data_IF_852686162293
#
_entry.id   IF_852686162293
#
_cell.length_a   1.000
_cell.length_b   1.000
_cell.length_c   1.000
_cell.angle_alpha   90.00
_cell.angle_beta   90.00
_cell.angle_gamma   90.00
#
_symmetry.space_group_name_H-M   'P 1'
#
loop_
_entity.id
_entity.type
_entity.pdbx_description
1 polymer ?
#
# COMPACT_ATOMS: atom_id res chain seq x y z
N UNK A 1 -22.54 5.58 -26.24
CA UNK A 1 -22.85 5.16 -24.71
C UNK A 1 -21.42 4.13 -24.88
N UNK A 2 -20.85 4.33 -23.90
CA UNK A 2 -19.61 3.37 -23.92
C UNK A 2 -20.11 2.11 -22.46
N UNK A 3 -20.23 1.17 -23.14
CA UNK A 3 -20.72 0.04 -21.31
C UNK A 3 -19.29 -0.01 -21.56
N UNK A 4 -18.43 0.28 -20.14
CA UNK A 4 -17.29 0.33 -19.98
C UNK A 4 -16.77 -0.92 -19.00
N UNK A 5 -16.27 -1.88 -19.77
CA UNK A 5 -15.11 -3.32 -19.54
C UNK A 5 -15.98 -3.90 -18.16
N UNK A 6 -16.06 -3.44 -16.57
CA UNK A 6 -16.37 -3.82 -15.61
C UNK A 6 -17.38 -4.96 -15.55
N UNK A 7 -17.99 -5.33 -16.48
CA UNK A 7 -19.00 -6.57 -17.18
C UNK A 7 -18.53 -7.19 -17.91
N UNK A 8 -17.37 -7.31 -18.35
CA UNK A 8 -17.02 -8.40 -19.25
C UNK A 8 -16.17 -9.02 -18.31
N UNK A 9 -15.46 -8.62 -17.07
CA UNK A 9 -14.86 -9.76 -16.08
C UNK A 9 -15.62 -10.47 -15.53
N UNK A 10 -16.88 -10.68 -15.55
CA UNK A 10 -17.83 -11.15 -15.27
C UNK A 10 -17.96 -12.80 -15.40
N UNK A 11 -17.46 -13.11 -16.62
CA UNK A 11 -17.86 -14.45 -17.42
C UNK A 11 -17.15 -15.52 -17.61
N UNK A 12 -15.46 -14.57 -16.91
CA UNK A 12 -14.17 -15.92 -16.77
C UNK A 12 -13.71 -16.54 -15.95
N UNK A 13 -14.28 -17.87 -16.08
CA UNK A 13 -13.31 -19.03 -14.89
C UNK A 13 -12.13 -18.66 -14.77
N UNK A 14 -11.24 -17.94 -14.65
CA UNK A 14 -9.65 -17.38 -14.56
C UNK A 14 -9.40 -18.91 -13.79
N UNK A 15 -8.32 -19.91 -14.21
CA UNK A 15 -7.39 -20.86 -14.34
C UNK A 15 -6.71 -20.52 -12.62
N UNK A 16 -6.56 -21.73 -11.98
CA UNK A 16 -6.12 -21.42 -10.80
C UNK A 16 -4.54 -20.86 -10.30
N UNK A 17 -3.67 -21.25 -12.06
CA UNK A 17 -2.60 -20.73 -11.86
C UNK A 17 -2.74 -19.00 -12.21
N UNK A 18 -3.36 -18.95 -13.26
CA UNK A 18 -3.81 -17.37 -13.71
C UNK A 18 -4.27 -16.38 -12.44
N UNK A 19 -4.99 -17.09 -11.47
CA UNK A 19 -5.78 -16.39 -10.54
C UNK A 19 -4.78 -16.29 -9.21
N UNK A 20 -3.53 -16.84 -9.41
CA UNK A 20 -2.58 -17.36 -8.26
C UNK A 20 -1.83 -16.15 -8.83
N UNK A 21 -1.21 -16.25 -10.17
CA UNK A 21 -0.27 -15.11 -10.84
C UNK A 21 -0.91 -14.20 -10.76
N UNK A 22 -1.91 -13.86 -11.22
CA UNK A 22 -2.52 -12.01 -10.84
C UNK A 22 -2.92 -11.80 -9.20
N UNK A 23 -3.10 -12.98 -7.94
CA UNK A 23 -2.46 -12.56 -6.55
C UNK A 23 -1.37 -12.40 -6.57
N UNK A 24 -0.20 -13.00 -6.98
CA UNK A 24 0.63 -12.79 -6.66
C UNK A 24 1.73 -11.44 -7.19
N UNK A 25 0.99 -11.23 -8.52
CA UNK A 25 0.99 -9.94 -9.19
C UNK A 25 0.48 -8.65 -8.11
N UNK A 26 -0.46 -8.71 -8.12
CA UNK A 26 -1.44 -8.31 -6.63
C UNK A 26 -0.52 -8.02 -5.57
N UNK A 27 0.16 -9.08 -5.04
CA UNK A 27 0.70 -8.54 -3.62
C UNK A 27 2.08 -7.98 -3.86
N UNK A 28 2.68 -8.50 -4.98
CA UNK A 28 3.80 -7.67 -4.97
C UNK A 28 3.50 -5.60 -5.35
N UNK A 29 2.52 -5.33 -6.02
CA UNK A 29 2.18 -4.06 -5.84
C UNK A 29 1.79 -3.51 -4.70
N UNK A 30 0.82 -3.91 -4.00
CA UNK A 30 0.65 -4.42 -2.62
C UNK A 30 2.50 -3.72 -1.44
N UNK A 31 2.85 -4.56 -1.78
CA UNK A 31 4.47 -4.74 -1.00
C UNK A 31 5.02 -3.73 -1.40
N UNK A 32 5.23 -3.40 -2.64
CA UNK A 32 5.95 -2.19 -3.22
C UNK A 32 5.38 -0.88 -2.68
N UNK A 33 3.62 -0.62 -3.11
CA UNK A 33 2.83 0.45 -2.05
C UNK A 33 3.63 1.18 -0.56
N UNK A 34 2.80 -0.56 -0.11
CA UNK A 34 3.40 0.15 1.34
C UNK A 34 4.68 0.49 1.97
N UNK A 35 6.03 -0.32 0.87
CA UNK A 35 7.07 -0.19 1.47
C UNK A 35 7.55 1.51 0.76
N UNK A 36 7.02 1.77 -0.24
CA UNK A 36 7.17 3.42 -0.31
C UNK A 36 6.07 4.58 0.48
N UNK A 37 5.07 3.91 1.09
CA UNK A 37 4.15 4.81 1.71
C UNK A 37 5.47 4.57 3.34
N UNK A 38 5.40 3.46 3.53
CA UNK A 38 6.58 3.63 5.00
C UNK A 38 8.10 4.53 4.89
N UNK A 39 8.58 4.75 3.17
CA UNK A 39 9.76 5.15 3.41
C UNK A 39 9.28 6.92 3.31
N UNK A 40 8.16 7.01 3.10
CA UNK A 40 7.68 8.57 2.58
C UNK A 40 7.61 8.92 4.10
N UNK A 41 7.33 8.07 4.89
CA UNK A 41 6.53 8.14 6.23
C UNK A 41 7.89 8.57 7.26
N UNK A 42 8.78 7.64 6.89
CA UNK A 42 10.20 8.38 7.78
C UNK A 42 10.85 9.61 7.14
N UNK A 43 10.60 10.05 5.90
CA UNK A 43 11.41 11.01 5.49
C UNK A 43 10.29 12.14 6.25
N UNK A 44 9.05 11.85 6.73
CA UNK A 44 8.12 13.49 7.11
C UNK A 44 8.38 13.37 8.34
N UNK A 45 8.90 12.09 9.05
CA UNK A 45 9.06 12.35 10.58
C UNK A 45 10.83 12.45 10.40
N UNK A 46 11.68 12.81 9.90
CA UNK A 46 12.49 13.60 9.79
C UNK A 46 12.69 14.73 10.01
N UNK A 47 11.56 15.93 10.04
CA UNK A 47 11.10 17.33 9.94
C UNK A 47 11.09 17.26 11.19
N UNK A 48 11.34 18.40 11.38
CA UNK A 48 11.67 18.53 13.25
C UNK A 48 10.56 19.00 14.02
N UNK A 49 9.75 18.59 13.59
CA UNK A 49 8.13 18.84 14.21
C UNK A 49 7.38 17.80 15.01
N UNK A 50 7.93 16.46 14.58
CA UNK A 50 7.84 15.02 14.85
C UNK A 50 8.67 14.65 15.87
N UNK A 51 8.34 13.64 17.64
CA UNK A 51 9.35 13.44 18.34
C UNK A 51 9.03 11.89 17.96
N UNK A 52 10.43 11.32 17.19
CA UNK A 52 10.62 10.23 16.72
C UNK A 52 9.79 9.54 17.61
N UNK A 53 10.03 9.35 19.11
CA UNK A 53 9.63 8.50 20.39
C UNK A 53 8.16 7.90 19.73
N UNK A 54 6.87 9.18 19.48
CA UNK A 54 5.40 8.53 18.90
C UNK A 54 5.79 7.83 17.92
N UNK A 55 6.52 7.71 16.85
CA UNK A 55 6.87 6.73 15.90
C UNK A 55 7.64 5.66 15.68
N UNK A 56 8.81 5.43 16.83
CA UNK A 56 9.77 4.34 16.50
C UNK A 56 9.44 3.18 15.92
N UNK A 57 8.42 2.20 15.88
CA UNK A 57 7.80 1.21 15.14
C UNK A 57 8.02 1.67 13.88
N UNK A 58 7.98 2.49 13.38
CA UNK A 58 8.00 2.64 11.35
C UNK A 58 9.54 2.28 10.96
N UNK A 59 10.06 2.36 11.71
CA UNK A 59 11.79 1.74 11.36
C UNK A 59 11.49 0.51 11.27
N UNK A 60 10.98 -0.14 11.95
CA UNK A 60 11.15 -1.98 11.87
C UNK A 60 11.18 -2.13 10.23
N UNK A 61 11.59 -3.17 9.53
CA UNK A 61 11.49 -3.84 8.79
C UNK A 61 10.05 -4.29 8.54
N UNK A 62 9.27 -4.34 7.62
CA UNK A 62 7.93 -4.82 6.77
C UNK A 62 7.83 -6.11 7.36
N UNK A 63 8.67 -7.17 7.38
CA UNK A 63 8.87 -8.56 7.68
C UNK A 63 8.82 -8.78 9.04
N UNK A 64 9.08 -7.55 9.92
CA UNK A 64 9.00 -7.50 11.83
C UNK A 64 7.82 -7.03 12.23
N UNK A 65 7.06 -5.89 10.91
CA UNK A 65 5.97 -5.69 11.69
C UNK A 65 4.89 -6.27 12.40
N UNK A 66 4.93 -5.73 13.42
CA UNK A 66 3.72 -6.55 14.74
C UNK A 66 2.37 -5.70 14.37
N UNK A 67 1.03 -6.26 15.48
CA UNK A 67 -0.04 -5.80 15.12
C UNK A 67 -0.16 -4.20 15.67
N UNK A 68 1.14 -3.43 16.51
CA UNK A 68 1.15 -2.53 17.35
C UNK A 68 1.85 -1.05 16.24
N UNK A 69 2.64 -2.09 15.29
CA UNK A 69 3.22 -1.34 14.53
C UNK A 69 2.24 -0.10 13.60
N UNK A 70 1.07 -0.96 13.12
CA UNK A 70 0.23 -0.44 12.48
C UNK A 70 -0.50 1.26 13.11
N UNK A 71 -0.43 1.51 14.21
CA UNK A 71 -0.98 2.33 15.17
C UNK A 71 -0.35 3.58 14.60
N UNK A 72 1.10 3.55 14.53
CA UNK A 72 2.25 4.81 13.95
C UNK A 72 1.68 5.05 12.74
N UNK A 73 1.63 4.22 12.08
CA UNK A 73 1.15 4.35 10.70
C UNK A 73 -0.69 4.86 10.52
N UNK A 74 -1.28 4.80 11.22
CA UNK A 74 -2.42 4.94 11.07
C UNK A 74 -3.12 6.24 11.56
N UNK A 75 -1.59 6.52 12.61
CA UNK A 75 -1.90 8.11 12.93
C UNK A 75 -1.00 9.18 11.67
N UNK A 76 -0.24 8.40 11.11
CA UNK A 76 -0.06 9.12 9.86
C UNK A 76 -0.23 9.55 8.87
N UNK A 77 -0.92 9.03 8.20
CA UNK A 77 -1.98 8.75 7.14
C UNK A 77 -3.43 8.87 7.36
N UNK A 78 -3.60 9.37 8.56
CA UNK A 78 -5.04 9.79 9.17
C UNK A 78 -6.27 8.02 8.82
N UNK A 79 -6.01 7.45 8.65
CA UNK A 79 -6.45 5.98 8.51
C UNK A 79 -6.76 5.24 9.54
N UNK A 80 -8.05 4.35 9.62
CA UNK A 80 -8.66 3.56 10.49
C UNK A 80 -7.23 2.23 10.90
N UNK A 81 -6.99 2.36 11.82
CA UNK A 81 -6.05 1.27 11.94
C UNK A 81 -6.69 -0.42 11.89
N UNK A 82 -8.08 -0.67 11.55
CA UNK A 82 -8.69 -1.63 11.10
C UNK A 82 -8.87 -1.78 9.82
N UNK A 83 -8.78 -0.58 8.73
CA UNK A 83 -8.17 -0.35 7.29
C UNK A 83 -6.71 -1.10 6.88
N UNK A 84 -5.73 -0.42 7.80
CA UNK A 84 -4.31 -1.15 7.30
C UNK A 84 -4.17 -2.38 7.71
N UNK A 85 -4.49 -2.97 8.50
CA UNK A 85 -4.75 -4.09 8.89
C UNK A 85 -5.45 -5.26 8.42
N UNK A 86 -6.72 -5.32 7.73
CA UNK A 86 -7.41 -5.13 6.56
C UNK A 86 -6.66 -5.77 4.88
N UNK A 87 -5.99 -4.49 4.80
CA UNK A 87 -4.96 -4.34 3.92
C UNK A 87 -4.39 -5.53 3.63
N UNK A 88 -3.16 -5.21 4.51
CA UNK A 88 -2.07 -6.26 5.34
C UNK A 88 -2.61 -7.72 4.86
N UNK A 89 -3.91 -8.26 5.26
CA UNK A 89 -4.00 -9.22 5.79
C UNK A 89 -4.64 -9.85 4.69
N UNK A 90 -5.82 -9.33 3.71
CA UNK A 90 -6.75 -9.92 2.76
C UNK A 90 -6.90 -9.61 1.57
N UNK A 91 -5.77 -8.83 1.15
CA UNK A 91 -5.60 -8.19 -0.20
C UNK A 91 -6.30 -7.89 -0.90
N UNK A 92 -7.00 -6.92 -0.50
CA UNK A 92 -7.90 -6.43 -0.81
C UNK A 92 -7.57 -4.67 -1.03
N UNK A 93 -8.41 -4.30 -2.27
CA UNK A 93 -7.68 -2.55 -2.54
C UNK A 93 -8.41 -1.83 -1.62
N UNK A 94 -7.84 -0.36 -1.09
CA UNK A 94 -8.20 0.54 -0.57
C UNK A 94 -9.52 0.66 -1.32
N UNK A 95 -10.48 1.05 -0.33
CA UNK A 95 -11.38 1.85 -0.34
C UNK A 95 -11.06 3.77 -0.89
N UNK A 96 -12.06 3.84 -2.23
CA UNK A 96 -11.86 5.14 -2.66
C UNK A 96 -11.32 6.38 -1.71
N UNK A 97 -12.39 6.68 -0.45
CA UNK A 97 -11.60 7.62 0.62
C UNK A 97 -9.98 7.55 0.94
N UNK A 98 -9.69 6.24 1.17
CA UNK A 98 -8.51 5.82 1.99
C UNK A 98 -7.54 5.84 0.61
N UNK A 99 -7.87 5.67 -0.65
CA UNK A 99 -6.66 5.95 -1.48
C UNK A 99 -7.14 7.42 -1.68
N UNK A 100 -7.86 8.31 -2.01
CA UNK A 100 -7.39 9.70 -1.88
C UNK A 100 -6.54 10.35 -0.67
N UNK A 101 -6.72 9.92 0.62
CA UNK A 101 -5.81 10.24 1.60
C UNK A 101 -4.46 9.83 1.42
N UNK A 102 -4.28 8.66 0.66
CA UNK A 102 -2.78 8.12 0.67
C UNK A 102 -2.15 8.76 -0.41
N UNK A 103 -3.22 9.30 -1.82
CA UNK A 103 -2.62 10.13 -2.69
C UNK A 103 -2.18 11.59 -2.29
N UNK A 104 -2.85 12.15 -1.13
CA UNK A 104 -2.56 13.13 -0.80
C UNK A 104 -1.03 13.18 0.06
N UNK A 105 -0.89 12.27 0.57
CA UNK A 105 0.09 12.15 1.50
C UNK A 105 1.12 11.99 1.04
N UNK A 106 1.18 11.04 -0.10
CA UNK A 106 2.71 11.34 -1.02
C UNK A 106 2.28 11.80 -2.16
N UNK A 107 1.86 12.90 -2.30
CA UNK A 107 1.42 13.83 -3.12
C UNK A 107 1.62 13.60 -4.76
N UNK A 108 0.81 12.55 -4.86
CA UNK A 108 0.28 11.68 -5.93
C UNK A 108 -0.76 12.04 -6.70
N UNK A 109 -1.12 12.32 -7.86
CA UNK A 109 -2.55 12.57 -8.64
C UNK A 109 -3.37 11.21 -8.98
N UNK A 110 -2.61 10.16 -9.31
CA UNK A 110 -3.73 9.19 -9.54
C UNK A 110 -3.14 7.90 -8.68
N UNK A 111 -3.79 6.91 -8.55
CA UNK A 111 -3.54 5.95 -8.04
C UNK A 111 -2.55 4.86 -8.90
N UNK A 112 -2.73 4.83 -10.34
CA UNK A 112 -2.02 3.94 -11.23
C UNK A 112 -0.35 4.81 -11.43
N UNK A 113 0.19 5.88 -10.66
CA UNK A 113 1.01 6.74 -10.67
C UNK A 113 1.91 6.32 -9.53
N UNK A 114 0.71 6.32 -8.45
CA UNK A 114 1.28 5.57 -7.50
C UNK A 114 1.81 4.06 -7.30
N UNK A 115 1.55 2.73 -7.90
CA UNK A 115 1.21 1.96 -8.23
C UNK A 115 2.62 1.67 -9.31
N UNK A 116 3.03 2.73 -9.97
CA UNK A 116 4.02 2.85 -10.77
C UNK A 116 5.46 3.34 -10.06
N UNK A 117 5.22 4.14 -9.57
CA UNK A 117 6.27 4.49 -8.60
C UNK A 117 6.79 3.52 -7.45
N UNK A 118 5.78 3.24 -6.93
CA UNK A 118 6.28 2.07 -5.80
C UNK A 118 6.79 0.85 -6.19
N UNK A 119 6.33 0.33 -7.63
CA UNK A 119 6.58 -1.04 -8.60
C UNK A 119 8.42 -0.61 -8.89
N UNK A 120 8.23 0.42 -9.47
CA UNK A 120 9.83 1.07 -9.96
C UNK A 120 10.47 1.07 -8.78
N UNK A 121 9.98 1.48 -7.12
CA UNK A 121 11.24 1.86 -5.86
C UNK A 121 11.40 0.27 -5.98
N UNK A 122 10.44 -0.52 -5.72
CA UNK A 122 10.43 -2.24 -5.39
C UNK A 122 11.79 -2.64 -6.09
N UNK A 123 11.60 -2.59 -7.45
CA UNK A 123 12.29 -2.84 -8.67
C UNK A 123 13.71 -2.57 -8.23
N UNK A 124 14.09 -1.68 -8.05
CA UNK A 124 15.38 -0.75 -7.73
C UNK A 124 16.03 -0.99 -6.08
N UNK A 125 15.37 -0.99 -5.36
CA UNK A 125 15.88 -1.78 -4.44
C UNK A 125 15.72 -3.19 -3.32
N UNK A 126 15.56 -3.88 -4.36
CA UNK A 126 15.31 -5.24 -4.49
C UNK A 126 14.51 -6.06 -3.71
N UNK A 127 13.20 -5.74 -3.66
CA UNK A 127 11.93 -6.09 -3.07
C UNK A 127 12.11 -7.59 -3.66
N UNK A 128 12.66 -8.68 -2.54
CA UNK A 128 12.72 -10.19 -3.07
C UNK A 128 11.12 -10.73 -2.60
N UNK A 129 10.53 -11.80 -3.56
CA UNK A 129 9.37 -12.55 -3.45
C UNK A 129 9.32 -12.99 -1.80
#
# INVERSE_FOLDING_TARGET
MNTNLFNQFAQYALSKEEAAQIRGGNDLIKKAVIRLLIDRARQTLDKPYYSHESFENLLDPLEEWKHGHYRSFSCLLDIPLSTIRYFMKESRYFQEDTRQKILAFTTHKTWEDLEKEALIYALKEGLKD
#
